data_IF_975986604628
#
_entry.id   IF_975986604628
#
_cell.length_a   1.000
_cell.length_b   1.000
_cell.length_c   1.000
_cell.angle_alpha   90.00
_cell.angle_beta   90.00
_cell.angle_gamma   90.00
#
_symmetry.space_group_name_H-M   'P 1'
#
loop_
_entity.id
_entity.type
_entity.pdbx_description
1 polymer ?
#
# COMPACT_ATOMS: atom_id res chain seq x y z
N UNK A 1 12.86 -3.63 -6.02
CA UNK A 1 13.02 -4.66 -6.45
C UNK A 1 12.34 -6.01 -6.11
N UNK A 2 11.57 -5.87 -4.95
CA UNK A 2 10.94 -6.46 -4.15
C UNK A 2 9.36 -6.69 -4.83
N UNK A 3 9.00 -5.76 -5.51
CA UNK A 3 7.71 -5.27 -5.86
C UNK A 3 7.17 -5.64 -6.96
N UNK A 4 8.71 -6.12 -7.82
CA UNK A 4 8.45 -6.78 -9.41
C UNK A 4 8.82 -8.29 -8.51
N UNK A 5 9.16 -8.33 -8.08
CA UNK A 5 9.06 -9.84 -7.99
C UNK A 5 7.82 -10.66 -7.34
N UNK A 6 7.15 -9.43 -6.55
CA UNK A 6 5.77 -10.29 -6.26
C UNK A 6 5.42 -9.98 -7.12
N UNK A 7 4.56 -9.48 -8.10
CA UNK A 7 4.13 -8.56 -9.78
C UNK A 7 4.35 -10.43 -10.32
N UNK A 8 5.92 -10.55 -10.52
CA UNK A 8 5.97 -11.42 -11.22
C UNK A 8 5.58 -13.26 -11.09
N UNK A 9 5.84 -13.37 -9.80
CA UNK A 9 5.69 -14.23 -8.75
C UNK A 9 4.01 -14.75 -9.00
N UNK A 10 3.35 -13.33 -9.12
CA UNK A 10 1.63 -13.61 -9.35
C UNK A 10 1.47 -13.51 -10.60
N UNK A 11 1.88 -13.20 -11.91
CA UNK A 11 2.07 -13.51 -13.28
C UNK A 11 2.14 -15.39 -13.36
N UNK A 12 3.31 -15.57 -12.99
CA UNK A 12 3.89 -16.69 -13.20
C UNK A 12 2.78 -17.98 -12.45
N UNK A 13 2.30 -17.57 -11.64
CA UNK A 13 0.69 -18.64 -10.95
C UNK A 13 -0.40 -18.02 -11.22
N UNK A 14 -0.32 -17.47 -12.59
CA UNK A 14 -1.89 -17.40 -13.00
C UNK A 14 -2.65 -16.05 -12.45
N UNK A 15 -1.84 -15.70 -11.61
CA UNK A 15 -2.72 -14.37 -10.20
C UNK A 15 -2.58 -13.15 -10.74
N UNK A 16 -3.94 -12.29 -10.98
CA UNK A 16 -3.76 -11.03 -11.70
C UNK A 16 -4.28 -10.01 -10.15
N UNK A 17 -4.42 -10.43 -8.57
CA UNK A 17 -5.04 -9.66 -7.27
C UNK A 17 -3.82 -8.43 -7.42
N UNK A 18 -2.42 -8.82 -7.77
CA UNK A 18 -1.54 -8.01 -7.30
C UNK A 18 -1.08 -6.98 -8.80
N UNK A 19 -0.71 -5.98 -7.90
CA UNK A 19 -0.22 -4.85 -9.15
C UNK A 19 0.66 -3.92 -8.70
N UNK A 20 1.78 -4.08 -9.03
CA UNK A 20 3.22 -2.90 -8.85
C UNK A 20 3.12 -1.71 -9.67
N UNK A 21 3.71 -0.67 -8.57
CA UNK A 21 3.86 0.43 -9.43
C UNK A 21 2.83 1.38 -10.10
N UNK A 22 1.89 1.85 -9.10
CA UNK A 22 0.80 1.99 -9.92
C UNK A 22 0.77 3.59 -10.05
N UNK A 23 0.45 4.23 -11.02
CA UNK A 23 0.95 5.65 -10.81
C UNK A 23 -0.43 6.42 -10.48
N UNK A 24 0.32 7.23 -9.60
CA UNK A 24 -0.90 8.26 -8.57
C UNK A 24 -0.80 9.57 -9.53
N UNK A 25 0.46 10.15 -9.80
CA UNK A 25 0.10 11.77 -10.56
C UNK A 25 1.65 12.12 -11.21
N UNK A 26 2.12 11.11 -12.37
CA UNK A 26 3.06 10.95 -12.83
C UNK A 26 2.47 12.20 -13.81
N UNK A 27 3.52 13.42 -13.76
CA UNK A 27 3.69 14.28 -14.81
C UNK A 27 2.57 15.47 -14.49
N UNK A 28 1.95 15.47 -13.12
CA UNK A 28 0.94 16.31 -12.82
C UNK A 28 1.30 17.03 -11.66
N UNK A 29 3.06 17.25 -12.07
CA UNK A 29 3.47 18.11 -10.95
C UNK A 29 5.21 18.47 -11.70
N UNK A 30 4.72 19.58 -11.93
CA UNK A 30 5.99 20.44 -12.60
C UNK A 30 7.11 20.77 -11.50
N UNK A 31 8.28 20.35 -12.11
CA UNK A 31 9.41 20.64 -11.12
C UNK A 31 9.98 20.05 -10.04
N UNK A 32 9.57 18.64 -9.57
CA UNK A 32 9.74 17.56 -8.72
C UNK A 32 11.22 17.06 -9.66
N UNK A 33 12.27 16.86 -9.75
CA UNK A 33 13.36 15.82 -10.10
C UNK A 33 12.75 14.83 -10.22
N UNK A 34 11.78 14.20 -9.72
CA UNK A 34 11.09 12.82 -9.50
C UNK A 34 9.36 13.42 -9.91
N UNK A 35 9.74 12.80 -11.37
CA UNK A 35 8.45 12.47 -12.37
C UNK A 35 7.50 11.46 -11.97
N UNK A 36 8.27 10.41 -11.15
CA UNK A 36 7.04 9.42 -11.02
C UNK A 36 6.39 9.39 -9.25
N UNK A 37 5.53 9.61 -8.99
CA UNK A 37 4.39 9.66 -7.47
C UNK A 37 4.17 8.12 -7.86
N UNK A 38 4.40 6.98 -7.47
CA UNK A 38 3.23 5.56 -7.99
C UNK A 38 3.32 5.56 -6.52
N UNK A 39 2.42 4.48 -6.60
CA UNK A 39 1.95 3.09 -4.83
C UNK A 39 2.68 2.15 -5.36
N UNK A 40 3.76 1.86 -4.84
CA UNK A 40 4.65 0.50 -4.57
C UNK A 40 3.94 -1.03 -5.04
N UNK A 41 2.67 -1.22 -4.26
CA UNK A 41 2.06 -2.19 -4.62
C UNK A 41 0.46 -2.36 -4.17
N UNK A 42 -0.67 -2.49 -5.28
CA UNK A 42 -1.77 -3.13 -4.31
C UNK A 42 -2.15 -4.51 -4.67
N UNK A 43 -3.33 -5.02 -3.70
CA UNK A 43 -3.96 -6.20 -3.59
C UNK A 43 -5.30 -5.99 -3.76
N UNK A 44 -6.12 -6.29 -4.83
CA UNK A 44 -7.34 -6.84 -4.40
C UNK A 44 -7.64 -7.80 -3.40
N UNK A 45 -8.28 -7.69 -2.66
CA UNK A 45 -8.40 -8.20 -1.26
C UNK A 45 -9.73 -8.71 -1.16
N UNK A 46 -10.92 -8.08 -2.28
CA UNK A 46 -12.31 -8.84 -2.81
C UNK A 46 -13.00 -8.24 -3.90
N UNK A 47 -13.75 -7.90 -3.82
CA UNK A 47 -14.46 -7.51 -4.43
C UNK A 47 -15.00 -5.73 -4.74
N UNK A 48 -14.15 -5.01 -5.08
CA UNK A 48 -14.64 -3.62 -4.59
C UNK A 48 -13.62 -3.67 -3.31
N UNK A 49 -12.52 -4.57 -3.11
CA UNK A 49 -11.75 -4.24 -1.71
C UNK A 49 -10.41 -4.04 -2.34
N UNK A 50 -9.73 -3.41 -1.80
CA UNK A 50 -8.18 -3.25 -2.37
C UNK A 50 -6.85 -2.90 -1.07
N UNK A 51 -6.20 -3.16 -0.98
CA UNK A 51 -5.05 -2.64 -0.30
C UNK A 51 -4.30 -1.86 -0.92
N UNK A 52 -3.77 -1.03 -1.03
CA UNK A 52 -3.10 0.24 -1.16
C UNK A 52 -1.64 0.06 -0.37
N UNK A 53 -0.46 0.03 -0.87
CA UNK A 53 0.41 -0.76 0.25
C UNK A 53 2.24 0.03 -0.35
N UNK A 54 2.69 0.80 0.33
CA UNK A 54 3.76 1.58 0.64
C UNK A 54 4.99 0.33 0.92
N UNK A 55 5.95 0.29 0.47
CA UNK A 55 7.20 -0.76 0.94
C UNK A 55 8.21 -0.08 1.38
N UNK A 56 8.67 0.03 3.15
CA UNK A 56 10.02 0.43 3.07
C UNK A 56 11.13 -0.50 3.79
N UNK A 57 12.48 -0.79 3.06
CA UNK A 57 13.19 -1.31 3.54
C UNK A 57 14.37 -0.45 4.41
N UNK A 58 15.10 0.16 4.17
CA UNK A 58 15.91 1.03 4.64
C UNK A 58 15.96 2.65 4.51
N UNK A 59 15.04 2.96 3.76
CA UNK A 59 14.94 4.70 3.55
C UNK A 59 13.90 5.26 4.74
N UNK A 60 13.40 6.47 4.53
CA UNK A 60 12.38 7.30 5.03
C UNK A 60 11.90 6.90 7.08
N UNK A 61 11.42 7.57 7.33
CA UNK A 61 10.66 6.67 8.47
C UNK A 61 9.29 6.51 8.19
N UNK A 62 8.22 5.90 9.43
CA UNK A 62 7.15 5.16 9.34
C UNK A 62 6.15 6.14 8.94
N UNK A 63 6.71 7.79 10.07
CA UNK A 63 5.56 8.71 9.61
C UNK A 63 5.87 9.21 8.34
N UNK A 64 7.08 9.39 7.14
CA UNK A 64 7.11 9.68 6.12
C UNK A 64 6.03 8.89 5.26
N UNK A 65 6.47 7.67 5.24
CA UNK A 65 5.90 6.47 4.78
C UNK A 65 4.45 6.53 4.67
N UNK A 66 3.84 7.14 5.95
CA UNK A 66 2.39 7.02 6.37
C UNK A 66 1.83 8.55 5.61
N UNK A 67 2.41 9.50 5.61
CA UNK A 67 1.83 10.64 4.73
C UNK A 67 2.05 10.73 3.42
N UNK A 68 2.78 9.59 2.52
CA UNK A 68 2.73 9.61 1.10
C UNK A 68 2.01 9.03 1.11
N UNK A 69 1.05 7.68 1.84
CA UNK A 69 -0.38 7.09 1.07
C UNK A 69 -1.30 7.56 1.82
N UNK A 70 -1.59 8.62 2.79
CA UNK A 70 -2.84 9.78 2.92
C UNK A 70 -2.90 10.39 1.73
N UNK A 71 -1.52 11.09 1.33
CA UNK A 71 -1.97 11.69 0.08
C UNK A 71 -2.17 11.02 -0.97
N UNK A 72 -1.56 9.54 -1.06
CA UNK A 72 -2.06 9.17 -2.44
C UNK A 72 -3.74 8.50 -2.31
N UNK A 73 -4.17 8.11 -1.35
CA UNK A 73 -5.24 8.25 -0.86
C UNK A 73 -6.59 9.21 -0.85
N UNK A 74 -5.71 10.61 -0.54
CA UNK A 74 -6.60 11.75 -1.09
C UNK A 74 -6.47 11.77 -2.63
N UNK A 75 -5.04 11.74 -3.45
CA UNK A 75 -5.48 11.81 -5.03
C UNK A 75 -6.53 10.57 -5.72
N UNK A 76 -6.20 9.50 -5.14
CA UNK A 76 -7.13 8.31 -5.07
C UNK A 76 -8.85 9.03 -5.22
N UNK A 77 -9.40 9.41 -3.43
CA UNK A 77 -10.76 10.03 -3.47
C UNK A 77 -11.04 11.26 -4.71
N UNK A 78 -10.09 11.90 -4.79
CA UNK A 78 -10.59 13.09 -5.94
C UNK A 78 -10.47 12.95 -7.43
N UNK A 79 -10.15 11.55 -7.94
CA UNK A 79 -9.74 11.02 -9.04
C UNK A 79 -11.03 10.36 -9.04
N UNK A 80 -11.54 9.68 -8.02
CA UNK A 80 -12.82 8.91 -7.47
C UNK A 80 -14.49 10.24 -7.83
N UNK A 81 -13.88 10.91 -7.58
CA UNK A 81 -14.86 12.01 -7.75
C UNK A 81 -15.39 12.26 -9.49
N UNK A 82 -14.42 12.15 -10.30
CA UNK A 82 -14.74 12.19 -11.64
C UNK A 82 -13.93 11.16 -12.37
N UNK A 83 -14.37 9.86 -12.72
CA UNK A 83 -13.18 8.99 -12.89
C UNK A 83 -13.55 8.94 -14.28
N UNK A 84 -12.37 8.46 -15.38
CA UNK A 84 -12.27 8.53 -16.75
C UNK A 84 -13.20 7.66 -16.94
N UNK A 85 -13.66 7.37 -18.31
CA UNK A 85 -14.04 6.45 -18.93
C UNK A 85 -13.72 5.45 -19.99
N UNK A 86 -13.46 4.46 -19.77
CA UNK A 86 -13.93 3.57 -18.76
C UNK A 86 -13.26 3.70 -17.60
N UNK A 87 -14.45 3.67 -16.41
CA UNK A 87 -13.31 3.61 -14.75
C UNK A 87 -12.14 2.77 -14.54
N UNK A 88 -11.50 2.93 -14.02
CA UNK A 88 -11.05 1.74 -13.35
C UNK A 88 -11.28 1.15 -12.36
N UNK A 89 -11.33 -0.30 -12.04
CA UNK A 89 -12.10 -0.93 -11.12
C UNK A 89 -11.58 -0.71 -10.32
N UNK A 90 -10.55 0.18 -9.70
CA UNK A 90 -9.53 0.55 -8.64
C UNK A 90 -10.09 2.01 -8.18
N UNK A 91 -10.88 2.19 -8.70
CA UNK A 91 -11.45 4.21 -9.20
C UNK A 91 -12.81 3.59 -8.04
N UNK A 92 -13.36 2.51 -8.54
CA UNK A 92 -14.74 2.23 -8.12
C UNK A 92 -14.62 1.36 -7.34
N UNK A 93 -13.50 1.15 -6.37
CA UNK A 93 -13.47 0.30 -5.09
C UNK A 93 -14.23 0.63 -3.74
N UNK A 94 -15.09 0.40 -3.24
CA UNK A 94 -16.20 0.86 -2.11
C UNK A 94 -15.32 0.65 -0.58
N UNK A 95 -13.38 -0.18 -0.77
CA UNK A 95 -12.87 -0.35 0.32
C UNK A 95 -11.56 -0.51 0.02
N UNK A 96 -10.69 0.44 0.37
CA UNK A 96 -9.49 0.46 0.66
C UNK A 96 -8.55 0.53 2.08
N UNK A 97 -7.43 -0.44 1.83
CA UNK A 97 -6.85 -0.49 3.25
C UNK A 97 -5.23 0.50 2.45
N UNK A 98 -4.86 1.19 3.36
CA UNK A 98 -3.57 1.86 3.38
C UNK A 98 -2.63 1.25 3.98
N UNK A 99 -1.75 0.44 4.00
CA UNK A 99 -1.01 -0.19 4.66
C UNK A 99 0.72 0.14 4.14
N UNK A 100 1.81 0.82 5.42
CA UNK A 100 2.67 0.77 5.35
C UNK A 100 3.69 -0.48 5.33
N UNK A 101 4.10 -1.54 4.80
CA UNK A 101 4.92 -2.63 4.67
C UNK A 101 6.10 -2.78 4.80
N UNK A 102 6.69 -3.03 6.39
CA UNK A 102 8.58 -2.85 6.49
C UNK A 102 8.79 -4.01 6.78
N UNK A 103 10.03 -4.58 7.25
CA UNK A 103 10.88 -4.92 8.11
C UNK A 103 10.62 -4.36 9.33
N UNK A 104 10.18 -5.33 10.92
CA UNK A 104 10.39 -5.08 12.06
C UNK A 104 11.09 -4.03 12.29
N UNK A 105 12.21 -4.47 12.29
CA UNK A 105 13.71 -3.17 12.50
C UNK A 105 13.29 -1.65 11.90
N UNK A 106 12.69 -1.93 10.92
CA UNK A 106 12.07 -0.28 10.39
C UNK A 106 11.63 0.47 11.59
N UNK A 107 11.13 -0.07 12.21
CA UNK A 107 9.76 0.24 13.22
C UNK A 107 10.79 0.40 14.71
N UNK A 108 11.58 0.13 14.87
CA UNK A 108 12.22 -0.47 15.94
C UNK A 108 12.10 0.57 17.34
N UNK A 109 12.97 2.01 16.49
CA UNK A 109 12.66 3.14 16.71
C UNK A 109 11.87 3.85 17.28
N UNK A 110 10.54 4.27 17.01
CA UNK A 110 9.51 4.38 17.28
C UNK A 110 8.33 3.89 17.89
N UNK A 111 7.88 5.01 18.96
CA UNK A 111 6.39 4.17 19.41
C UNK A 111 5.59 4.77 18.87
N UNK A 112 4.44 3.74 17.40
CA UNK A 112 3.56 4.08 16.58
C UNK A 112 2.28 3.91 16.84
N UNK A 113 2.22 2.66 18.13
CA UNK A 113 0.71 2.52 18.69
C UNK A 113 0.00 3.61 18.58
N UNK A 114 -0.02 5.22 19.28
CA UNK A 114 -1.04 5.72 19.36
C UNK A 114 -1.17 6.74 17.39
N UNK A 115 0.10 7.02 17.20
CA UNK A 115 -0.02 6.93 15.37
C UNK A 115 -0.81 6.54 14.52
N UNK A 116 -0.59 5.30 15.01
CA UNK A 116 -1.41 4.18 14.05
C UNK A 116 -2.71 4.44 14.04
N UNK A 117 -3.25 4.52 15.44
CA UNK A 117 -4.39 4.75 16.19
C UNK A 117 -4.93 6.04 15.57
N UNK A 118 -4.46 6.83 15.90
CA UNK A 118 -4.94 8.42 14.90
C UNK A 118 -5.35 8.52 13.35
N UNK A 119 -4.11 7.94 12.98
CA UNK A 119 -4.19 7.97 11.66
C UNK A 119 -5.60 6.68 10.81
N UNK A 120 -5.73 6.03 11.66
CA UNK A 120 -6.63 4.97 11.17
C UNK A 120 -7.84 5.37 11.89
N UNK A 121 -8.27 6.14 12.90
CA UNK A 121 -9.31 6.75 13.06
C UNK A 121 -9.91 7.49 11.97
N UNK A 122 -8.61 8.71 11.89
CA UNK A 122 -8.73 9.85 10.67
C UNK A 122 -9.20 9.55 9.15
N UNK A 123 -8.25 8.54 8.81
CA UNK A 123 -8.87 7.76 7.83
C UNK A 123 -10.27 6.92 7.48
N UNK A 124 -10.42 6.36 8.38
CA UNK A 124 -12.14 5.69 8.31
C UNK A 124 -13.30 7.15 8.61
N UNK A 125 -12.72 8.03 9.04
CA UNK A 125 -13.96 9.31 8.88
C UNK A 125 -13.66 10.34 7.83
N UNK A 126 -12.02 9.95 7.33
CA UNK A 126 -12.36 10.88 5.68
C UNK A 126 -13.31 9.97 5.30
N UNK A 127 -12.92 8.24 4.81
CA UNK A 127 -13.68 7.68 4.18
C UNK A 127 -15.37 8.15 4.15
N UNK A 128 -15.85 7.58 5.49
CA UNK A 128 -17.34 7.72 5.88
C UNK A 128 -17.85 9.48 5.30
N UNK A 129 -16.94 10.22 5.47
CA UNK A 129 -17.21 11.47 4.40
C UNK A 129 -17.56 11.81 3.13
N UNK A 130 -16.64 10.51 2.36
CA UNK A 130 -16.28 10.28 0.86
C UNK A 130 -17.10 9.32 0.56
N UNK A 131 -17.88 8.63 1.29
CA UNK A 131 -18.83 7.34 1.40
C UNK A 131 -18.40 6.18 0.85
N UNK A 132 -16.45 5.96 1.49
CA UNK A 132 -16.33 4.64 0.99
C UNK A 132 -15.73 4.36 2.31
N UNK A 133 -15.16 3.04 2.12
CA UNK A 133 -14.23 2.60 3.89
C UNK A 133 -12.76 2.65 3.54
N UNK A 134 -12.21 3.28 4.16
CA UNK A 134 -10.68 3.88 4.05
C UNK A 134 -10.15 3.16 5.87
N UNK A 135 -8.85 2.74 5.84
CA UNK A 135 -8.50 2.29 6.98
C UNK A 135 -6.70 2.31 6.64
N UNK A 136 -6.07 2.39 7.91
CA UNK A 136 -4.93 2.52 7.85
C UNK A 136 -4.24 1.83 8.75
N UNK A 137 -3.01 1.36 8.71
CA UNK A 137 -2.24 0.36 9.36
C UNK A 137 -0.37 -0.19 8.68
N UNK A 138 0.14 -0.28 9.70
CA UNK A 138 1.08 -0.79 9.73
C UNK A 138 1.56 -2.35 9.47
N UNK A 139 2.58 -2.35 8.80
CA UNK A 139 2.17 -4.08 8.51
C UNK A 139 4.04 -4.87 8.82
N UNK A 140 4.17 -5.49 9.03
CA UNK A 140 5.45 -6.82 9.44
C UNK A 140 5.60 -7.33 8.08
N UNK A 141 6.65 -6.40 7.18
CA UNK A 141 7.25 -7.83 6.33
C UNK A 141 7.79 -9.10 6.88
N UNK A 142 7.56 -10.19 6.57
CA UNK A 142 8.38 -11.90 6.86
C UNK A 142 9.83 -11.16 6.44
N UNK A 143 10.94 -11.62 7.59
CA UNK A 143 12.01 -11.67 7.11
C UNK A 143 12.83 -12.54 6.25
N UNK A 144 11.95 -13.45 5.63
CA UNK A 144 12.34 -14.43 4.80
C UNK A 144 12.36 -13.43 3.54
N UNK A 145 11.86 -12.88 3.18
CA UNK A 145 11.11 -11.75 1.93
C UNK A 145 12.60 -10.73 1.97
N UNK A 146 13.83 -11.07 2.33
CA UNK A 146 14.73 -9.78 2.09
C UNK A 146 15.33 -9.24 0.65
N UNK A 147 14.80 -8.53 0.30
CA UNK A 147 15.76 -7.68 -0.89
C UNK A 147 17.26 -8.56 -1.11
N UNK A 148 18.13 -8.74 -0.81
CA UNK A 148 19.26 -9.51 -0.88
C UNK A 148 19.77 -10.42 -0.96
N UNK A 149 18.01 -11.46 -0.66
CA UNK A 149 18.15 -13.40 -1.20
C UNK A 149 16.44 -13.27 -1.13
N UNK A 150 15.71 -12.99 -2.28
CA UNK A 150 14.71 -13.20 -2.57
C UNK A 150 14.42 -14.79 -2.81
N UNK A 151 13.15 -15.22 -1.91
CA UNK A 151 13.00 -16.78 -2.83
C UNK A 151 12.30 -16.78 -4.11
N UNK A 152 12.10 -18.10 -4.27
CA UNK A 152 11.80 -18.17 -6.07
C UNK A 152 10.39 -18.34 -5.88
N UNK A 153 9.87 -17.52 -7.31
CA UNK A 153 8.23 -17.62 -7.29
C UNK A 153 6.86 -17.89 -6.43
N UNK A 154 6.56 -19.00 -6.28
CA UNK A 154 5.63 -19.61 -5.34
C UNK A 154 5.95 -19.37 -3.78
N UNK A 155 6.91 -19.51 -3.86
CA UNK A 155 7.57 -19.08 -1.88
C UNK A 155 7.60 -17.67 -1.88
N UNK A 156 7.72 -16.89 -2.60
CA UNK A 156 7.31 -15.33 -2.45
C UNK A 156 6.17 -14.95 -1.62
N UNK A 157 4.98 -15.95 -2.64
CA UNK A 157 3.97 -15.47 -2.04
C UNK A 157 3.26 -16.10 -1.02
N UNK A 158 4.11 -17.42 -1.00
CA UNK A 158 3.44 -17.99 0.52
C UNK A 158 4.13 -17.55 1.73
N UNK A 159 5.23 -17.05 1.47
CA UNK A 159 6.25 -15.63 2.83
C UNK A 159 5.00 -14.42 2.45
N UNK A 160 4.89 -13.63 1.76
CA UNK A 160 4.16 -12.97 2.14
C UNK A 160 2.72 -12.88 2.85
N UNK A 161 1.83 -13.86 2.45
CA UNK A 161 0.58 -14.03 2.92
C UNK A 161 0.73 -14.27 4.59
N UNK A 162 2.66 -14.49 4.92
CA UNK A 162 2.58 -14.36 6.56
C UNK A 162 2.90 -12.75 6.98
N UNK A 163 2.60 -11.98 6.33
CA UNK A 163 2.23 -10.75 6.85
C UNK A 163 1.30 -10.27 7.90
N UNK A 164 1.73 -9.94 8.69
CA UNK A 164 0.97 -9.23 9.59
C UNK A 164 0.76 -7.83 10.00
N UNK A 165 0.30 -7.35 10.88
CA UNK A 165 0.29 -6.08 11.10
C UNK A 165 1.01 -6.04 12.66
N UNK A 166 1.60 -4.98 12.31
CA UNK A 166 2.69 -4.41 13.90
C UNK A 166 1.74 -4.58 15.23
N UNK A 167 0.74 -3.63 14.95
CA UNK A 167 0.41 -4.06 16.29
C UNK A 167 -1.35 -4.55 16.45
N UNK A 168 -1.28 -5.58 16.86
CA UNK A 168 -2.42 -6.33 17.55
C UNK A 168 -4.49 -5.52 16.70
N UNK A 169 -4.82 -5.81 16.02
CA UNK A 169 -6.00 -5.29 16.23
C UNK A 169 -6.54 -4.97 17.70
N UNK A 170 -6.75 -3.94 18.33
CA UNK A 170 -7.65 -3.99 19.41
C UNK A 170 -9.10 -3.90 19.27
#
# INVERSE_FOLDING_TARGET
MLERAIARACADANRSDWANQIPVASGLIAGASDGRRAIDLAQRVGQGAYQLIELKIASDTPLYAAVELLGYASIWLLARKDPPNPAPELLLADRIELRVLAPAAFYQRFDLAALEQALDASAQTLGRQEGVILSFGFDVLPETLNPACLPSGAEVLAELANRGPLHGTV
#
